data_IF_475348163160
#
_entry.id   IF_475348163160
#
_cell.length_a   1.000
_cell.length_b   1.000
_cell.length_c   1.000
_cell.angle_alpha   90.00
_cell.angle_beta   90.00
_cell.angle_gamma   90.00
#
_symmetry.space_group_name_H-M   'P 1'
#
loop_
_entity.id
_entity.type
_entity.pdbx_description
1 polymer ?
#
# COMPACT_ATOMS: atom_id res chain seq x y z
N UNK A 1 -14.29 34.74 14.60
CA UNK A 1 -14.20 33.75 15.28
C UNK A 1 -15.58 33.23 16.11
N UNK A 2 -15.68 33.89 17.00
CA UNK A 2 -16.62 33.32 18.22
C UNK A 2 -18.23 33.75 17.47
N UNK A 3 -18.05 35.39 17.06
CA UNK A 3 -19.32 35.54 16.09
C UNK A 3 -20.13 34.99 14.92
N UNK A 4 -18.19 34.58 13.91
CA UNK A 4 -19.04 33.71 12.78
C UNK A 4 -19.62 32.05 13.49
N UNK A 5 -19.20 31.81 14.11
CA UNK A 5 -19.58 30.27 15.32
C UNK A 5 -21.56 30.64 15.72
N UNK A 6 -21.16 32.13 16.31
CA UNK A 6 -22.76 32.05 16.53
C UNK A 6 -23.40 31.90 15.26
N UNK A 7 -23.10 33.15 14.35
CA UNK A 7 -23.69 33.18 13.11
C UNK A 7 -24.11 31.79 12.89
N UNK A 8 -23.30 31.02 12.69
CA UNK A 8 -23.49 29.63 11.90
C UNK A 8 -24.05 28.45 12.14
N UNK A 9 -24.26 28.83 13.72
CA UNK A 9 -25.14 27.93 14.56
C UNK A 9 -26.63 28.69 14.27
N UNK A 10 -27.36 29.82 13.93
CA UNK A 10 -28.35 30.35 13.84
C UNK A 10 -28.27 29.90 12.12
N UNK A 11 -27.83 30.26 11.25
CA UNK A 11 -27.55 29.71 9.48
C UNK A 11 -28.55 28.52 9.53
N UNK A 12 -27.63 27.49 10.42
CA UNK A 12 -27.65 25.52 10.42
C UNK A 12 -28.80 25.19 11.63
N UNK A 13 -29.28 26.27 12.08
CA UNK A 13 -30.14 25.99 13.31
C UNK A 13 -31.08 24.81 12.70
N UNK A 14 -31.49 24.55 11.82
CA UNK A 14 -32.50 22.91 11.11
C UNK A 14 -32.33 22.07 11.51
N UNK A 15 -30.60 22.01 10.78
CA UNK A 15 -29.33 20.93 10.91
C UNK A 15 -29.10 20.61 11.90
N UNK A 16 -28.64 21.54 13.01
CA UNK A 16 -28.07 21.24 14.46
C UNK A 16 -28.94 20.71 15.43
N UNK A 17 -30.32 21.08 15.05
CA UNK A 17 -31.40 20.51 16.36
C UNK A 17 -32.39 19.30 16.14
N UNK A 18 -31.41 18.96 14.78
CA UNK A 18 -32.04 17.35 14.42
C UNK A 18 -31.15 16.71 15.29
N UNK A 19 -29.84 16.59 15.46
CA UNK A 19 -28.81 16.43 16.24
C UNK A 19 -29.26 16.26 17.18
N UNK A 20 -29.15 17.45 17.95
CA UNK A 20 -29.39 17.59 19.32
C UNK A 20 -30.31 16.97 19.84
N UNK A 21 -31.64 17.05 19.50
CA UNK A 21 -33.07 16.59 19.54
C UNK A 21 -32.92 14.83 19.93
N UNK A 22 -32.26 14.55 18.68
CA UNK A 22 -31.91 13.00 18.58
C UNK A 22 -30.82 12.70 20.03
N UNK A 23 -29.78 12.94 20.49
CA UNK A 23 -29.41 12.82 21.26
C UNK A 23 -30.05 13.03 22.59
N UNK A 24 -30.87 14.14 23.06
CA UNK A 24 -31.97 14.27 24.33
C UNK A 24 -32.74 13.21 24.01
N UNK A 25 -32.81 12.33 23.13
CA UNK A 25 -33.82 11.38 23.02
C UNK A 25 -33.26 9.91 23.28
N UNK A 26 -31.59 10.14 23.19
CA UNK A 26 -31.20 9.05 23.55
C UNK A 26 -30.89 8.37 24.55
N UNK A 27 -31.03 7.66 25.38
CA UNK A 27 -31.12 6.90 26.90
C UNK A 27 -29.70 6.97 27.36
N UNK A 28 -28.54 7.25 26.75
CA UNK A 28 -27.52 8.10 26.89
C UNK A 28 -27.20 8.93 27.37
N UNK A 29 -28.40 10.11 27.12
CA UNK A 29 -28.41 11.77 27.39
C UNK A 29 -28.45 11.95 28.88
N UNK A 30 -27.22 12.93 28.79
CA UNK A 30 -27.89 14.02 30.82
C UNK A 30 -28.70 15.27 30.43
N UNK A 31 -29.42 15.19 31.48
CA UNK A 31 -30.17 16.37 31.23
C UNK A 31 -29.40 18.26 31.79
N UNK A 32 -29.07 18.35 30.36
CA UNK A 32 -28.62 19.71 30.66
C UNK A 32 -28.63 20.30 29.51
N UNK A 33 -29.62 21.48 29.15
CA UNK A 33 -30.20 21.81 27.69
C UNK A 33 -28.47 23.07 27.81
N UNK A 34 -27.74 22.81 27.38
CA UNK A 34 -26.95 23.91 26.59
C UNK A 34 -26.61 24.12 25.19
N UNK A 35 -26.80 25.46 25.66
CA UNK A 35 -26.41 25.98 24.06
C UNK A 35 -24.99 26.03 23.47
N UNK A 36 -23.55 24.81 24.34
CA UNK A 36 -22.68 24.30 24.32
C UNK A 36 -22.94 23.10 23.38
N UNK A 37 -24.04 22.53 23.28
CA UNK A 37 -24.32 21.48 21.91
C UNK A 37 -23.96 21.77 20.98
N UNK A 38 -24.44 22.89 20.28
CA UNK A 38 -25.22 23.33 19.19
C UNK A 38 -23.71 24.05 18.72
N UNK A 39 -22.72 24.68 19.46
CA UNK A 39 -21.67 24.86 19.39
C UNK A 39 -20.68 23.67 19.05
N UNK A 40 -20.58 22.87 19.79
CA UNK A 40 -19.80 21.31 19.50
C UNK A 40 -19.98 21.03 17.91
N UNK A 41 -21.32 20.69 17.96
CA UNK A 41 -22.50 19.95 16.57
C UNK A 41 -21.76 21.04 15.61
N UNK A 42 -21.88 21.76 15.18
CA UNK A 42 -21.52 23.14 14.44
C UNK A 42 -20.12 22.89 13.85
N UNK A 43 -19.40 22.66 15.47
CA UNK A 43 -17.92 23.37 15.23
C UNK A 43 -17.05 21.90 14.50
N UNK A 44 -18.29 20.86 15.40
CA UNK A 44 -17.74 18.97 14.68
C UNK A 44 -17.96 18.90 13.12
N UNK A 45 -19.08 19.56 12.39
CA UNK A 45 -19.94 19.43 11.24
C UNK A 45 -19.28 20.27 10.19
N UNK A 46 -19.08 21.61 10.53
CA UNK A 46 -18.33 22.48 9.70
C UNK A 46 -16.87 23.11 9.74
N UNK A 47 -16.74 23.06 10.98
CA UNK A 47 -15.12 23.24 10.86
C UNK A 47 -14.25 22.71 11.62
N UNK A 48 -14.41 21.03 11.81
CA UNK A 48 -13.21 20.04 12.20
C UNK A 48 -12.27 19.66 11.45
N UNK A 49 -12.17 20.23 9.78
CA UNK A 49 -11.40 19.91 9.01
C UNK A 49 -10.54 21.31 8.97
N UNK A 50 -11.26 21.86 9.11
CA UNK A 50 -10.15 23.66 9.30
C UNK A 50 -9.82 23.63 10.70
N UNK A 51 -10.16 23.55 11.52
CA UNK A 51 -9.60 23.52 12.97
C UNK A 51 -8.32 22.56 13.17
N UNK A 52 -8.95 21.25 12.68
CA UNK A 52 -7.82 20.02 13.25
C UNK A 52 -7.92 19.55 14.82
N UNK A 53 -7.46 18.21 15.07
CA UNK A 53 -8.28 17.64 15.78
C UNK A 53 -7.23 18.29 17.34
N UNK A 54 -6.78 19.13 17.32
CA UNK A 54 -5.56 19.67 18.37
C UNK A 54 -6.21 21.05 18.74
N UNK A 55 -6.63 21.38 17.47
CA UNK A 55 -7.38 23.06 18.44
C UNK A 55 -8.74 22.95 18.70
N UNK A 56 -9.59 21.93 17.92
CA UNK A 56 -10.45 21.07 18.22
C UNK A 56 -10.90 20.70 19.49
N UNK A 57 -10.27 19.78 19.59
CA UNK A 57 -9.63 19.19 21.13
C UNK A 57 -9.64 20.58 22.28
N UNK A 58 -8.96 21.03 22.14
CA UNK A 58 -8.84 22.33 23.24
C UNK A 58 -9.70 23.06 23.27
N UNK A 59 -10.50 23.44 22.34
CA UNK A 59 -11.62 24.17 22.14
C UNK A 59 -12.97 23.60 22.95
N UNK A 60 -13.52 22.35 22.76
CA UNK A 60 -14.59 21.73 23.23
C UNK A 60 -14.01 21.53 24.58
N UNK A 61 -12.62 21.45 25.46
CA UNK A 61 -12.47 20.98 26.63
C UNK A 61 -12.52 22.12 27.77
N UNK A 62 -12.18 23.92 26.17
CA UNK A 62 -12.56 24.74 27.77
C UNK A 62 -13.84 25.40 27.53
N UNK A 63 -14.94 24.45 27.20
CA UNK A 63 -16.28 25.02 26.77
C UNK A 63 -16.93 23.82 28.34
N UNK A 64 -16.35 23.16 29.01
CA UNK A 64 -16.84 23.42 30.56
C UNK A 64 -17.28 22.21 30.35
N UNK A 65 -17.86 21.30 29.86
CA UNK A 65 -18.68 19.68 30.47
C UNK A 65 -18.11 18.49 29.97
N UNK A 66 -16.97 17.76 30.22
CA UNK A 66 -16.27 17.28 29.40
C UNK A 66 -16.82 15.53 29.06
N UNK A 67 -17.72 14.78 29.84
CA UNK A 67 -18.64 13.89 30.10
C UNK A 67 -19.48 14.21 28.99
N UNK A 68 -20.29 15.21 29.07
CA UNK A 68 -21.70 15.09 28.20
C UNK A 68 -21.10 15.48 27.13
N UNK A 69 -19.75 16.45 26.90
CA UNK A 69 -19.17 16.79 25.05
C UNK A 69 -18.41 15.84 24.81
N UNK A 70 -18.31 14.31 26.04
CA UNK A 70 -17.27 13.41 24.93
C UNK A 70 -18.59 12.52 24.57
N UNK A 71 -19.34 12.41 25.44
CA UNK A 71 -20.98 11.46 25.05
C UNK A 71 -22.00 11.68 24.10
N UNK A 72 -21.66 13.23 23.90
CA UNK A 72 -22.26 13.91 22.66
C UNK A 72 -21.70 13.48 21.24
N UNK A 73 -20.17 13.85 21.34
CA UNK A 73 -19.45 13.48 20.34
C UNK A 73 -19.56 11.79 19.94
N UNK A 74 -19.55 11.05 21.34
CA UNK A 74 -19.67 9.69 20.29
C UNK A 74 -20.60 9.34 19.82
N UNK A 75 -21.91 9.80 20.60
CA UNK A 75 -23.02 9.69 20.22
C UNK A 75 -23.06 10.18 18.39
N UNK A 76 -23.19 11.31 18.27
CA UNK A 76 -22.75 12.15 17.07
C UNK A 76 -21.59 11.28 15.96
N UNK A 77 -20.66 10.71 16.34
CA UNK A 77 -19.94 10.37 15.25
C UNK A 77 -20.83 9.04 15.16
N UNK A 78 -21.13 8.02 15.91
CA UNK A 78 -21.67 7.11 15.93
C UNK A 78 -22.95 7.14 14.94
N UNK A 79 -23.34 7.85 15.23
CA UNK A 79 -24.71 7.94 14.42
C UNK A 79 -25.28 8.88 12.93
N UNK A 80 -24.43 9.82 12.62
CA UNK A 80 -23.76 10.94 12.11
C UNK A 80 -24.16 10.18 10.14
N UNK A 81 -23.79 8.70 10.06
CA UNK A 81 -24.03 8.00 8.80
C UNK A 81 -24.88 7.34 8.58
N UNK A 82 -25.81 6.87 9.84
CA UNK A 82 -27.23 6.53 10.18
C UNK A 82 -28.25 6.99 10.07
N UNK A 83 -28.66 7.45 11.35
CA UNK A 83 -29.89 8.09 11.72
C UNK A 83 -29.58 9.49 11.26
N UNK A 84 -28.31 9.76 11.62
CA UNK A 84 -29.04 11.85 11.17
C UNK A 84 -28.38 11.80 10.10
N UNK A 85 -28.47 11.12 8.76
CA UNK A 85 -27.77 10.82 7.76
C UNK A 85 -29.26 10.67 6.40
N UNK A 86 -30.34 9.96 7.45
CA UNK A 86 -31.57 9.72 7.14
C UNK A 86 -32.38 11.27 7.13
N UNK A 87 -32.52 11.84 8.53
CA UNK A 87 -32.92 13.08 8.34
C UNK A 87 -33.00 14.04 7.77
N UNK A 88 -31.74 14.14 7.57
CA UNK A 88 -31.18 15.33 7.27
C UNK A 88 -31.65 14.95 5.34
N UNK A 89 -30.89 14.02 4.96
CA UNK A 89 -31.82 13.71 3.82
C UNK A 89 -33.53 14.30 3.34
N UNK A 90 -34.18 14.40 4.60
CA UNK A 90 -35.69 14.57 4.59
C UNK A 90 -35.91 16.16 4.61
N UNK A 91 -34.63 16.83 4.79
CA UNK A 91 -34.89 18.59 4.96
C UNK A 91 -34.05 18.90 3.98
N UNK A 92 -32.88 18.54 3.24
CA UNK A 92 -31.85 18.93 2.73
C UNK A 92 -31.67 17.92 1.48
N UNK A 93 -31.45 18.82 0.09
CA UNK A 93 -31.43 18.30 -1.07
C UNK A 93 -30.27 17.21 -0.97
N UNK A 94 -29.92 15.84 -1.56
CA UNK A 94 -29.44 14.99 -1.72
C UNK A 94 -27.98 15.66 -1.90
N UNK A 95 -27.78 16.36 -2.72
CA UNK A 95 -26.27 17.17 -3.14
C UNK A 95 -25.24 17.69 -1.83
N UNK A 96 -26.14 17.86 -1.58
CA UNK A 96 -25.81 19.04 -0.27
C UNK A 96 -25.41 17.98 0.99
N UNK A 97 -26.00 17.22 1.20
CA UNK A 97 -25.74 16.49 1.79
C UNK A 97 -24.62 15.25 1.80
N UNK A 98 -24.38 14.70 0.85
CA UNK A 98 -23.53 14.22 -0.13
C UNK A 98 -22.04 14.74 -0.23
N UNK A 99 -22.08 16.41 -0.50
CA UNK A 99 -20.68 16.98 -0.26
C UNK A 99 -20.09 16.79 1.11
N UNK A 100 -20.75 16.73 2.38
CA UNK A 100 -20.06 16.47 3.52
C UNK A 100 -19.59 15.06 4.20
N UNK A 101 -19.96 13.87 3.14
CA UNK A 101 -19.48 12.28 3.34
C UNK A 101 -18.00 11.90 3.23
N UNK A 102 -16.86 12.67 2.20
CA UNK A 102 -15.78 12.18 2.14
C UNK A 102 -15.44 12.75 3.43
N UNK A 103 -14.97 14.14 3.75
CA UNK A 103 -14.90 14.66 5.06
C UNK A 103 -15.13 13.67 6.46
N UNK A 104 -15.81 13.46 6.82
CA UNK A 104 -17.05 12.90 7.50
C UNK A 104 -16.06 11.40 7.69
N UNK A 105 -16.05 10.64 6.65
CA UNK A 105 -16.13 9.40 6.91
C UNK A 105 -13.58 9.53 7.04
N UNK A 106 -13.34 10.19 6.52
CA UNK A 106 -11.87 10.44 6.92
C UNK A 106 -11.77 10.73 8.18
N UNK A 107 -12.46 11.83 8.81
CA UNK A 107 -12.21 12.09 10.28
C UNK A 107 -12.67 10.83 11.04
N UNK A 108 -13.92 10.28 10.87
CA UNK A 108 -14.20 8.39 11.58
C UNK A 108 -12.80 7.13 11.51
N UNK A 109 -12.36 7.97 10.40
CA UNK A 109 -11.19 6.64 10.27
C UNK A 109 -9.98 6.95 11.20
N UNK A 110 -9.54 8.10 10.92
CA UNK A 110 -8.74 9.14 11.79
C UNK A 110 -8.81 8.56 13.40
N UNK A 111 -10.35 9.00 13.80
CA UNK A 111 -10.74 8.82 14.84
C UNK A 111 -10.14 7.41 15.52
N UNK A 112 -11.17 6.88 15.13
CA UNK A 112 -10.89 4.89 15.07
C UNK A 112 -9.57 4.51 15.71
N UNK A 113 -8.34 5.00 15.05
CA UNK A 113 -6.99 4.56 14.86
C UNK A 113 -6.74 5.66 15.99
N UNK A 114 -7.22 6.46 16.10
CA UNK A 114 -6.50 7.06 17.39
C UNK A 114 -7.06 6.39 19.02
N UNK A 115 -8.72 6.39 18.91
CA UNK A 115 -9.35 5.92 19.99
C UNK A 115 -8.82 4.63 20.74
N UNK A 116 -7.75 3.33 19.67
CA UNK A 116 -7.27 2.20 19.33
C UNK A 116 -6.00 2.55 20.85
N UNK A 117 -5.46 3.67 20.71
CA UNK A 117 -3.95 3.90 21.89
C UNK A 117 -4.56 4.67 22.98
N UNK A 118 -5.68 5.03 23.22
CA UNK A 118 -6.56 6.03 24.57
C UNK A 118 -6.80 4.64 25.38
N UNK A 119 -7.01 3.65 25.02
CA UNK A 119 -7.30 2.20 26.13
C UNK A 119 -6.10 2.31 26.65
N UNK A 120 -5.03 2.34 26.94
CA UNK A 120 -3.67 1.67 27.52
C UNK A 120 -3.06 2.86 28.65
N UNK A 121 -4.10 3.99 29.01
CA UNK A 121 -4.00 5.16 29.96
C UNK A 121 -5.13 4.36 31.30
N UNK A 122 -5.26 3.25 32.07
CA UNK A 122 -5.79 3.07 32.66
C UNK A 122 -5.37 3.75 34.47
N UNK A 123 -5.95 4.59 34.36
CA UNK A 123 -5.66 5.16 36.08
C UNK A 123 -5.62 4.10 37.26
N UNK A 124 -4.95 4.23 38.43
CA UNK A 124 -5.34 3.17 39.32
C UNK A 124 -6.32 3.96 40.03
N UNK A 125 -7.16 2.44 40.66
CA UNK A 125 -8.03 2.37 41.33
C UNK A 125 -7.87 3.45 42.93
N UNK A 126 -8.44 4.63 42.75
CA UNK A 126 -8.64 5.24 44.16
C UNK A 126 -9.05 4.63 45.15
N UNK A 127 -9.05 4.25 46.41
CA UNK A 127 -9.54 3.76 47.44
C UNK A 127 -10.75 4.40 47.91
N UNK A 128 -11.78 3.60 47.93
CA UNK A 128 -13.20 3.90 48.80
C UNK A 128 -12.80 4.20 49.94
N UNK A 129 -13.74 5.32 50.47
CA UNK A 129 -13.37 5.54 51.96
C UNK A 129 -15.69 4.98 52.23
N UNK A 130 -15.41 4.10 53.13
CA UNK A 130 -16.71 3.50 53.81
C UNK A 130 -17.40 4.73 54.60
N UNK A 131 -18.55 4.86 54.73
CA UNK A 131 -18.83 6.08 55.90
C UNK A 131 -19.37 4.95 57.10
N UNK A 132 -19.07 5.16 58.31
CA UNK A 132 -19.45 4.81 59.30
C UNK A 132 -20.75 5.50 59.82
N UNK A 133 -22.01 4.95 60.12
CA UNK A 133 -22.98 4.93 60.48
C UNK A 133 -22.91 5.25 62.24
N UNK A 134 -23.84 6.60 62.38
CA UNK A 134 -23.73 7.05 63.70
C UNK A 134 -25.30 6.93 64.36
N UNK A 135 -25.32 6.28 65.39
CA UNK A 135 -26.46 5.73 66.06
C UNK A 135 -27.61 6.84 66.33
N UNK A 136 -28.77 7.05 65.53
CA UNK A 136 -29.97 8.61 65.26
C UNK A 136 -30.85 7.49 67.01
N UNK A 137 -31.32 8.34 67.87
CA UNK A 137 -32.64 8.01 69.05
C UNK A 137 -32.76 6.55 69.48
N UNK A 138 -32.76 6.50 70.80
CA UNK A 138 -32.91 5.78 71.10
C UNK A 138 -34.73 6.41 71.88
N UNK A 139 -35.71 5.89 71.60
CA UNK A 139 -36.83 6.66 72.81
C UNK A 139 -37.00 6.37 74.41
N UNK A 140 -37.29 7.25 74.88
CA UNK A 140 -37.41 7.41 75.94
C UNK A 140 -38.96 6.51 76.55
N UNK A 141 -39.04 5.27 77.04
CA UNK A 141 -40.40 4.82 77.14
C UNK A 141 -40.86 5.59 78.75
N UNK A 142 -42.25 6.32 78.39
CA UNK A 142 -42.57 6.90 79.84
C UNK A 142 -43.73 5.74 80.28
N UNK A 143 -43.82 5.34 81.14
CA UNK A 143 -45.35 4.53 81.91
C UNK A 143 -45.98 5.50 82.21
N UNK A 144 -47.18 4.44 81.82
CA UNK A 144 -48.69 4.89 81.65
C UNK A 144 -49.29 4.86 83.48
N UNK A 145 -49.78 5.47 83.61
CA UNK A 145 -50.48 4.86 84.97
C UNK A 145 -51.42 4.76 84.98
N UNK A 146 -51.42 3.38 86.43
CA UNK A 146 -52.84 2.43 86.11
C UNK A 146 -54.10 2.85 86.65
N UNK A 147 -55.30 2.42 86.43
CA UNK A 147 -56.43 2.62 86.21
C UNK A 147 -57.17 1.66 87.94
N UNK A 148 -57.73 2.80 88.92
CA UNK A 148 -58.70 2.45 90.52
C UNK A 148 -59.51 2.20 89.58
N UNK A 149 -59.69 0.27 90.63
CA UNK A 149 -60.89 -0.50 90.61
C UNK A 149 -61.79 0.32 91.04
N UNK A 150 -63.38 0.61 90.59
CA UNK A 150 -64.80 0.99 91.66
C UNK A 150 -64.73 -0.30 92.30
N UNK A 151 -65.94 -0.22 93.25
CA UNK A 151 -66.39 -1.31 93.73
C UNK A 151 -68.01 -1.69 93.68
N UNK A 152 -68.04 -3.13 93.08
CA UNK A 152 -69.39 -3.40 93.07
C UNK A 152 -70.38 -3.09 93.75
N UNK A 153 -71.87 -2.77 93.05
CA UNK A 153 -72.60 -3.11 94.19
C UNK A 153 -73.91 -4.13 93.79
N UNK A 154 -73.76 -4.73 94.96
CA UNK A 154 -74.59 -5.91 94.66
C UNK A 154 -76.45 -5.78 95.05
N UNK A 155 -76.83 -6.01 93.59
CA UNK A 155 -79.05 -6.22 93.58
C UNK A 155 -79.09 -7.40 93.74
N UNK A 156 -79.07 -7.51 94.90
CA UNK A 156 -80.35 -8.66 95.73
C UNK A 156 -81.66 -8.24 95.01
N UNK A 157 -81.75 -10.01 94.04
CA UNK A 157 -83.32 -9.54 94.19
C UNK A 157 -84.02 -11.23 94.65
N UNK A 158 -84.32 -10.83 95.59
CA UNK A 158 -85.25 -11.65 96.60
C UNK A 158 -86.22 -12.28 95.71
N UNK A 159 -85.95 -13.54 95.09
CA UNK A 159 -86.99 -14.36 94.20
C UNK A 159 -88.56 -15.04 95.44
N UNK A 160 -89.46 -14.01 94.90
CA UNK A 160 -90.44 -14.19 95.76
C UNK A 160 -91.49 -15.39 94.78
N UNK A 161 -91.48 -17.46 94.86
CA UNK A 161 -91.63 -17.61 94.52
C UNK A 161 -93.60 -17.51 93.86
N UNK A 162 -94.27 -16.72 93.37
CA UNK A 162 -95.38 -16.61 92.83
C UNK A 162 -95.97 -17.93 91.89
N UNK A 163 -96.88 -18.55 92.97
CA UNK A 163 -97.76 -20.04 91.91
C UNK A 163 -98.21 -19.27 90.04
N UNK A 164 -97.50 -19.55 89.26
CA UNK A 164 -98.04 -18.95 87.97
C UNK A 164 -99.00 -19.68 87.22
N UNK A 165 -100.26 -19.74 86.86
CA UNK A 165 -100.77 -19.98 85.94
C UNK A 165 -100.09 -20.72 84.97
N UNK A 166 -100.60 -22.02 84.60
CA UNK A 166 -99.50 -22.20 83.25
C UNK A 166 -99.76 -21.57 81.87
N UNK A 167 -101.04 -20.97 81.97
CA UNK A 167 -100.72 -19.70 80.91
C UNK A 167 -99.37 -18.64 80.75
N UNK A 168 -99.44 -18.51 81.95
CA UNK A 168 -98.33 -17.09 82.62
C UNK A 168 -96.88 -18.26 82.45
N UNK A 169 -96.62 -19.52 83.19
CA UNK A 169 -95.19 -20.35 82.39
C UNK A 169 -95.34 -20.43 80.78
N UNK A 170 -95.93 -20.52 80.48
CA UNK A 170 -95.88 -20.47 78.56
C UNK A 170 -95.33 -18.74 78.17
N UNK A 171 -95.49 -18.02 78.80
CA UNK A 171 -95.52 -16.59 78.29
C UNK A 171 -94.63 -16.19 78.67
N UNK A 172 -93.70 -16.55 80.14
CA UNK A 172 -92.46 -16.93 80.80
C UNK A 172 -91.30 -17.32 79.80
N UNK A 173 -91.70 -18.77 79.29
CA UNK A 173 -90.62 -19.45 78.44
C UNK A 173 -90.89 -18.85 76.72
N UNK A 174 -91.69 -18.32 76.91
CA UNK A 174 -91.19 -17.77 75.36
C UNK A 174 -90.70 -16.35 75.57
N UNK A 175 -90.83 -15.90 76.55
CA UNK A 175 -90.03 -14.33 76.53
C UNK A 175 -88.59 -14.87 76.88
N UNK A 176 -88.40 -16.11 77.68
CA UNK A 176 -87.14 -16.46 77.72
C UNK A 176 -86.42 -16.97 76.28
N UNK A 177 -87.07 -17.29 75.80
CA UNK A 177 -86.82 -18.00 74.30
C UNK A 177 -86.41 -16.70 73.74
N UNK A 178 -86.99 -16.06 73.81
CA UNK A 178 -86.61 -15.05 72.58
C UNK A 178 -85.33 -13.81 73.03
N UNK A 179 -85.31 -14.01 74.63
CA UNK A 179 -84.15 -13.46 74.84
C UNK A 179 -82.81 -14.15 74.81
N UNK A 180 -83.11 -15.35 74.53
CA UNK A 180 -82.09 -16.56 74.13
C UNK A 180 -81.80 -16.76 72.78
N UNK A 181 -82.84 -16.19 72.36
CA UNK A 181 -82.29 -15.96 70.38
C UNK A 181 -81.45 -14.96 70.41
N UNK A 182 -81.94 -13.91 70.95
CA UNK A 182 -81.37 -12.49 71.15
C UNK A 182 -80.17 -12.35 71.39
N UNK A 183 -79.53 -13.30 72.73
CA UNK A 183 -78.66 -13.84 72.97
C UNK A 183 -77.57 -14.15 72.37
N UNK A 184 -78.21 -15.60 71.57
CA UNK A 184 -77.05 -16.11 70.52
C UNK A 184 -76.94 -15.62 69.04
N UNK A 185 -77.60 -14.49 68.80
CA UNK A 185 -77.79 -13.51 67.43
C UNK A 185 -76.58 -12.70 68.44
N UNK A 186 -76.39 -12.19 69.12
CA UNK A 186 -75.91 -11.26 69.82
C UNK A 186 -73.90 -11.71 69.92
N UNK A 187 -74.27 -12.96 70.25
CA UNK A 187 -72.98 -14.15 70.38
C UNK A 187 -72.62 -14.13 68.81
N UNK A 188 -72.87 -14.85 67.75
CA UNK A 188 -72.72 -14.54 66.48
C UNK A 188 -72.00 -13.50 65.71
N UNK A 189 -72.82 -12.35 66.35
CA UNK A 189 -72.15 -10.92 65.60
C UNK A 189 -71.02 -10.33 66.70
N UNK A 190 -71.13 -10.83 67.81
CA UNK A 190 -69.70 -10.67 68.73
C UNK A 190 -68.48 -11.68 68.00
N UNK A 191 -69.04 -12.87 67.28
CA UNK A 191 -67.68 -13.76 67.01
C UNK A 191 -67.50 -13.68 65.86
N UNK A 192 -68.39 -12.65 64.57
CA UNK A 192 -67.82 -12.38 63.57
C UNK A 192 -67.25 -10.66 63.27
N UNK A 193 -67.11 -10.23 64.81
CA UNK A 193 -66.55 -9.11 65.68
C UNK A 193 -64.58 -9.43 66.11
N UNK A 194 -65.00 -10.90 66.00
CA UNK A 194 -63.85 -11.19 67.13
C UNK A 194 -62.44 -11.85 66.59
N UNK A 195 -62.94 -11.83 64.83
CA UNK A 195 -61.25 -12.10 64.13
C UNK A 195 -60.65 -11.12 63.44
N UNK A 196 -60.42 -10.26 63.82
CA UNK A 196 -59.11 -9.32 63.58
C UNK A 196 -57.36 -10.49 63.42
N UNK A 197 -57.58 -11.64 63.93
CA UNK A 197 -56.57 -12.38 64.11
C UNK A 197 -55.90 -13.34 62.59
N UNK A 198 -57.42 -13.64 62.13
CA UNK A 198 -57.04 -13.97 60.77
C UNK A 198 -56.51 -13.49 59.66
N UNK A 199 -56.93 -11.95 59.57
CA UNK A 199 -56.49 -10.83 58.99
C UNK A 199 -54.93 -10.63 59.29
N UNK A 200 -54.36 -10.37 60.52
CA UNK A 200 -53.35 -10.11 60.72
C UNK A 200 -52.61 -11.17 60.70
N UNK A 201 -52.44 -12.32 60.52
CA UNK A 201 -52.09 -13.51 60.28
C UNK A 201 -51.75 -13.76 58.60
N UNK A 202 -52.96 -13.48 58.15
CA UNK A 202 -52.74 -13.17 56.54
C UNK A 202 -51.85 -12.15 55.95
N UNK A 203 -51.97 -10.55 56.56
CA UNK A 203 -51.66 -9.62 56.46
C UNK A 203 -49.64 -10.08 56.78
N UNK A 204 -49.27 -10.71 57.99
CA UNK A 204 -48.02 -11.04 58.20
C UNK A 204 -47.30 -12.05 57.30
N UNK A 205 -48.03 -13.03 57.12
CA UNK A 205 -47.74 -13.68 55.57
C UNK A 205 -47.22 -13.32 54.64
N UNK A 206 -48.19 -12.41 54.22
CA UNK A 206 -48.21 -11.68 53.08
C UNK A 206 -46.66 -10.72 53.01
N UNK A 207 -46.82 -9.99 54.30
CA UNK A 207 -45.57 -9.38 54.56
C UNK A 207 -44.20 -10.16 54.31
N UNK A 208 -44.30 -11.48 54.90
CA UNK A 208 -43.12 -12.53 54.94
C UNK A 208 -43.00 -13.02 53.75
N UNK A 209 -43.78 -13.18 52.97
CA UNK A 209 -43.35 -13.75 51.31
C UNK A 209 -43.13 -12.77 50.98
N UNK A 210 -43.58 -11.45 50.77
CA UNK A 210 -43.13 -10.44 49.93
C UNK A 210 -41.36 -10.37 50.15
N UNK A 211 -41.22 -10.18 51.55
CA UNK A 211 -39.33 -9.87 52.53
C UNK A 211 -39.11 -11.42 51.95
N UNK A 212 -39.16 -12.64 51.47
CA UNK A 212 -38.48 -13.65 50.92
C UNK A 212 -38.61 -13.57 49.21
N UNK A 213 -39.33 -12.98 48.76
CA UNK A 213 -39.21 -12.44 47.38
C UNK A 213 -38.05 -11.39 47.26
N UNK A 214 -37.93 -10.44 48.07
CA UNK A 214 -37.09 -9.66 47.99
C UNK A 214 -35.80 -9.72 48.39
N UNK A 215 -35.76 -10.92 49.17
CA UNK A 215 -34.38 -11.16 49.52
C UNK A 215 -33.97 -12.38 48.38
N UNK A 216 -34.73 -13.28 47.92
CA UNK A 216 -34.47 -14.10 46.81
C UNK A 216 -33.89 -13.38 45.23
N UNK A 217 -35.02 -11.96 44.82
CA UNK A 217 -34.35 -11.27 44.11
C UNK A 217 -33.18 -10.68 44.04
N UNK A 218 -32.41 -10.13 45.58
CA UNK A 218 -31.77 -9.96 45.80
C UNK A 218 -30.53 -10.76 45.80
N UNK A 219 -30.56 -11.95 45.66
CA UNK A 219 -29.64 -13.01 45.40
C UNK A 219 -29.37 -13.49 43.95
N UNK A 220 -30.63 -13.53 43.19
CA UNK A 220 -30.87 -13.99 41.61
C UNK A 220 -29.72 -12.63 41.25
N UNK A 221 -29.70 -11.42 41.89
CA UNK A 221 -28.89 -10.36 40.95
C UNK A 221 -27.47 -10.43 41.62
N UNK A 222 -27.51 -10.97 42.74
CA UNK A 222 -25.93 -11.29 43.13
C UNK A 222 -25.13 -12.30 42.09
N UNK A 223 -26.20 -13.66 41.62
CA UNK A 223 -25.32 -14.47 41.23
C UNK A 223 -25.08 -14.20 40.12
N UNK A 224 -26.51 -13.32 39.24
CA UNK A 224 -26.04 -12.75 37.23
C UNK A 224 -25.10 -12.08 38.23
N UNK A 225 -24.70 -10.90 38.59
CA UNK A 225 -23.40 -10.78 38.82
C UNK A 225 -22.11 -11.27 38.90
N UNK A 226 -22.09 -12.57 39.27
CA UNK A 226 -20.81 -13.36 39.91
C UNK A 226 -20.63 -14.35 38.39
N UNK A 227 -21.91 -14.85 37.64
CA UNK A 227 -21.37 -15.25 36.34
C UNK A 227 -21.63 -14.13 35.13
N UNK A 228 -22.13 -13.07 35.01
CA UNK A 228 -21.25 -12.00 34.60
C UNK A 228 -19.84 -11.89 34.37
N UNK A 229 -19.53 -11.70 35.59
CA UNK A 229 -17.85 -11.32 35.75
C UNK A 229 -17.01 -12.71 35.68
N UNK A 230 -17.70 -13.69 35.76
CA UNK A 230 -16.79 -14.83 35.32
C UNK A 230 -16.72 -15.04 33.96
N UNK A 231 -17.84 -15.03 32.85
CA UNK A 231 -17.67 -15.30 31.74
C UNK A 231 -17.42 -14.08 31.04
N UNK A 232 -17.44 -12.23 31.31
CA UNK A 232 -16.25 -11.44 31.00
C UNK A 232 -14.96 -12.15 31.69
N UNK A 233 -14.13 -13.05 32.23
CA UNK A 233 -13.16 -13.00 32.54
C UNK A 233 -12.70 -14.20 31.58
N UNK A 234 -13.22 -15.19 30.76
CA UNK A 234 -13.60 -16.23 30.58
C UNK A 234 -13.32 -15.39 28.76
N UNK A 235 -14.31 -14.74 28.23
CA UNK A 235 -14.17 -13.68 26.88
C UNK A 235 -13.10 -13.36 26.74
N UNK A 236 -11.99 -12.98 27.88
CA UNK A 236 -11.20 -12.33 27.57
C UNK A 236 -9.84 -12.79 27.49
N UNK A 237 -9.98 -14.19 28.57
CA UNK A 237 -8.90 -15.38 28.33
C UNK A 237 -8.95 -15.92 26.88
N UNK A 238 -10.04 -15.71 26.35
CA UNK A 238 -10.39 -16.03 25.05
C UNK A 238 -9.62 -15.41 24.06
N UNK A 239 -10.16 -14.23 23.43
CA UNK A 239 -9.97 -13.20 23.23
C UNK A 239 -8.34 -13.09 23.14
N UNK A 240 -7.43 -12.84 24.47
CA UNK A 240 -5.91 -13.13 24.75
C UNK A 240 -5.50 -14.05 23.71
N UNK A 241 -6.00 -15.66 23.93
CA UNK A 241 -5.32 -17.02 23.11
C UNK A 241 -5.51 -16.62 21.74
N UNK A 242 -6.82 -16.13 21.10
CA UNK A 242 -7.00 -15.64 19.75
C UNK A 242 -5.79 -14.76 19.38
N UNK A 243 -5.52 -13.05 20.10
CA UNK A 243 -5.04 -12.59 19.99
C UNK A 243 -3.13 -13.11 19.81
N UNK A 244 -2.76 -14.20 20.52
CA UNK A 244 -2.05 -14.78 20.97
C UNK A 244 -1.76 -15.54 19.65
N UNK A 245 -2.36 -16.49 18.83
CA UNK A 245 -2.22 -17.15 18.11
C UNK A 245 -2.41 -16.69 16.97
N UNK A 246 -3.05 -15.48 16.76
CA UNK A 246 -2.83 -14.71 15.95
C UNK A 246 -1.58 -13.91 15.31
N UNK A 247 -1.33 -13.25 16.67
CA UNK A 247 0.55 -13.05 16.51
C UNK A 247 1.35 -14.39 16.29
N UNK A 248 1.33 -15.05 16.46
CA UNK A 248 2.42 -16.60 16.25
C UNK A 248 2.09 -16.74 15.22
N UNK A 249 0.88 -16.90 14.31
CA UNK A 249 0.48 -17.18 12.61
C UNK A 249 1.68 -15.82 11.92
N UNK A 250 0.89 -14.49 12.40
CA UNK A 250 2.31 -13.53 11.85
C UNK A 250 3.60 -13.53 11.79
N UNK A 251 4.32 -14.05 12.79
CA UNK A 251 5.48 -14.11 13.23
C UNK A 251 5.76 -15.17 11.88
N UNK A 252 5.27 -16.81 11.83
CA UNK A 252 5.52 -17.63 11.03
C UNK A 252 5.39 -17.37 9.74
N UNK A 253 4.23 -16.28 9.15
CA UNK A 253 4.33 -16.43 7.92
C UNK A 253 5.83 -15.06 7.61
N UNK A 254 6.08 -14.36 8.11
CA UNK A 254 6.99 -13.21 8.24
C UNK A 254 8.16 -13.99 8.59
N UNK A 255 8.47 -14.78 8.98
CA UNK A 255 9.65 -16.18 9.16
C UNK A 255 9.99 -16.55 7.51
N UNK A 256 9.06 -17.19 7.41
CA UNK A 256 8.44 -17.81 5.95
C UNK A 256 8.69 -16.80 4.70
N UNK A 257 8.55 -15.80 4.89
CA UNK A 257 9.11 -14.65 4.13
C UNK A 257 10.53 -14.45 4.04
N UNK A 258 11.06 -13.78 5.45
CA UNK A 258 12.12 -13.76 5.50
C UNK A 258 13.71 -14.88 4.88
N UNK A 259 12.82 -16.03 5.19
CA UNK A 259 13.69 -17.40 4.96
C UNK A 259 14.01 -17.26 3.35
N UNK A 260 12.75 -16.87 2.38
CA UNK A 260 12.70 -16.67 1.16
C UNK A 260 13.83 -15.87 0.70
N UNK A 261 13.65 -14.77 1.32
CA UNK A 261 14.72 -13.48 0.95
C UNK A 261 16.44 -14.24 1.09
N UNK A 262 16.28 -14.77 2.43
CA UNK A 262 17.58 -15.33 2.33
C UNK A 262 18.19 -16.21 1.79
N UNK A 263 16.89 -17.36 0.79
CA UNK A 263 17.49 -17.83 -0.07
C UNK A 263 17.65 -17.43 -1.37
N UNK A 264 16.91 -16.69 -1.69
CA UNK A 264 16.87 -15.55 -3.01
C UNK A 264 18.26 -14.77 -2.75
N UNK A 265 18.67 -14.20 -1.70
CA UNK A 265 20.19 -13.24 -1.82
C UNK A 265 21.47 -14.10 -1.61
N UNK A 266 21.21 -15.50 -1.23
CA UNK A 266 22.45 -16.47 -1.45
C UNK A 266 22.22 -16.91 -3.08
N UNK A 267 21.72 -17.16 -3.72
CA UNK A 267 21.50 -18.00 -5.26
C UNK A 267 21.62 -16.25 -5.84
N UNK A 268 21.49 -15.41 -5.75
CA UNK A 268 21.91 -13.86 -6.43
C UNK A 268 23.25 -13.85 -6.04
N UNK A 269 24.16 -13.98 -4.79
CA UNK A 269 25.28 -14.15 -4.83
C UNK A 269 26.30 -15.16 -5.36
N UNK A 270 25.31 -16.34 -5.20
CA UNK A 270 26.15 -17.65 -5.92
C UNK A 270 26.25 -16.89 -7.80
N UNK A 271 25.12 -16.34 -8.01
CA UNK A 271 25.23 -15.84 -9.90
C UNK A 271 25.82 -15.41 -9.51
N UNK A 272 25.90 -13.87 -8.53
CA UNK A 272 27.33 -12.70 -9.24
C UNK A 272 28.69 -13.42 -8.89
N UNK A 273 28.81 -14.54 -8.15
CA UNK A 273 30.24 -15.33 -7.69
C UNK A 273 30.62 -15.86 -9.48
N UNK A 274 29.58 -16.55 -10.19
CA UNK A 274 30.07 -16.76 -11.09
C UNK A 274 29.85 -16.11 -11.86
N UNK A 275 29.45 -14.86 -12.76
CA UNK A 275 29.03 -14.09 -13.54
C UNK A 275 30.92 -13.34 -13.48
N UNK A 276 31.39 -13.40 -12.16
CA UNK A 276 32.69 -12.58 -12.05
C UNK A 276 33.62 -13.86 -12.53
N UNK A 277 33.62 -14.78 -12.28
CA UNK A 277 34.61 -15.72 -12.63
C UNK A 277 34.49 -15.87 -13.68
N UNK A 278 33.06 -15.62 -14.75
CA UNK A 278 33.47 -15.87 -15.88
C UNK A 278 34.37 -14.75 -16.80
N UNK A 279 33.83 -13.67 -16.12
CA UNK A 279 34.36 -12.43 -16.59
C UNK A 279 36.16 -12.47 -16.43
N UNK A 280 36.59 -12.78 -15.25
CA UNK A 280 37.85 -13.05 -14.83
C UNK A 280 38.98 -14.10 -16.31
N UNK A 281 38.21 -14.78 -16.23
CA UNK A 281 38.30 -16.15 -17.12
C UNK A 281 38.65 -15.90 -18.44
N UNK A 282 37.72 -15.14 -18.96
CA UNK A 282 37.48 -14.23 -19.91
C UNK A 282 38.57 -13.07 -20.27
N UNK A 283 39.02 -12.28 -19.14
CA UNK A 283 40.04 -11.19 -18.90
C UNK A 283 41.56 -12.55 -19.38
N UNK A 284 41.77 -13.38 -18.90
CA UNK A 284 42.64 -14.39 -18.86
C UNK A 284 42.96 -15.20 -20.02
N UNK A 285 41.98 -15.44 -20.62
CA UNK A 285 41.65 -16.06 -22.07
C UNK A 285 41.86 -15.15 -23.13
N UNK A 286 41.60 -13.77 -23.30
CA UNK A 286 42.21 -12.99 -23.96
C UNK A 286 43.57 -12.01 -23.87
N UNK A 287 43.95 -12.28 -22.67
CA UNK A 287 45.51 -11.76 -22.64
C UNK A 287 46.30 -13.13 -22.83
N UNK A 288 46.04 -14.36 -22.87
CA UNK A 288 46.72 -15.06 -23.14
C UNK A 288 46.45 -15.25 -24.73
N UNK A 289 45.17 -15.26 -25.64
CA UNK A 289 45.15 -15.00 -27.34
C UNK A 289 46.03 -13.94 -27.66
N UNK A 290 46.02 -12.80 -26.54
CA UNK A 290 46.90 -11.73 -27.39
C UNK A 290 48.42 -12.08 -27.47
N UNK A 291 48.93 -12.92 -26.20
CA UNK A 291 50.26 -13.67 -26.34
C UNK A 291 50.56 -13.87 -27.27
N UNK A 292 49.52 -15.24 -27.71
CA UNK A 292 49.66 -16.21 -28.85
C UNK A 292 50.06 -15.39 -30.18
N UNK A 293 49.10 -14.38 -30.14
CA UNK A 293 48.88 -13.48 -31.68
C UNK A 293 50.46 -12.91 -31.96
N UNK A 294 50.57 -12.05 -30.83
CA UNK A 294 52.11 -11.59 -30.47
C UNK A 294 53.12 -12.18 -31.12
N UNK A 295 53.26 -13.81 -30.38
CA UNK A 295 54.36 -14.76 -30.93
C UNK A 295 53.83 -15.02 -32.33
N UNK A 296 52.80 -15.66 -32.65
CA UNK A 296 52.49 -15.46 -34.25
C UNK A 296 53.10 -14.06 -34.72
N UNK A 297 53.07 -13.10 -34.72
CA UNK A 297 53.10 -11.56 -35.65
C UNK A 297 54.99 -11.84 -35.35
N UNK A 298 55.16 -11.94 -34.17
CA UNK A 298 57.15 -12.53 -34.52
C UNK A 298 57.66 -13.13 -35.40
N UNK A 299 56.77 -14.76 -35.55
CA UNK A 299 57.65 -15.80 -36.51
C UNK A 299 57.13 -15.10 -38.05
N UNK A 300 55.92 -14.44 -37.88
CA UNK A 300 55.94 -14.14 -39.21
C UNK A 300 56.83 -13.17 -40.18
N UNK A 301 56.91 -11.75 -39.28
CA UNK A 301 58.32 -11.02 -38.97
C UNK A 301 59.66 -11.79 -39.79
N UNK A 302 60.03 -12.84 -38.65
CA UNK A 302 61.10 -13.64 -38.75
C UNK A 302 61.20 -13.89 -40.14
N UNK A 303 60.07 -14.83 -40.84
CA UNK A 303 60.05 -15.73 -42.00
C UNK A 303 59.97 -14.61 -43.04
N UNK A 304 59.37 -13.61 -43.02
CA UNK A 304 59.33 -12.80 -43.94
C UNK A 304 61.00 -11.67 -44.14
N UNK A 305 61.58 -11.64 -42.92
CA UNK A 305 63.27 -11.42 -42.93
C UNK A 305 63.96 -12.28 -43.52
N UNK A 306 64.15 -13.74 -43.18
CA UNK A 306 64.51 -14.79 -43.85
C UNK A 306 64.34 -15.05 -45.60
N UNK A 307 63.14 -14.90 -45.36
CA UNK A 307 62.53 -15.06 -47.11
C UNK A 307 63.54 -13.45 -47.66
N UNK A 308 63.10 -12.34 -47.45
CA UNK A 308 64.18 -11.67 -48.07
C UNK A 308 65.17 -11.51 -48.17
N UNK A 309 65.83 -11.85 -47.09
CA UNK A 309 67.21 -12.37 -47.08
C UNK A 309 68.02 -13.50 -48.39
N UNK A 310 67.03 -14.45 -48.04
CA UNK A 310 67.29 -15.05 -49.45
C UNK A 310 66.73 -14.73 -50.60
N UNK A 311 66.50 -14.01 -50.73
CA UNK A 311 66.00 -13.27 -52.28
C UNK A 311 67.32 -12.84 -52.44
N UNK A 312 67.78 -11.62 -51.55
CA UNK A 312 69.23 -10.72 -51.61
C UNK A 312 70.15 -11.80 -52.23
N UNK A 313 70.57 -12.94 -51.59
CA UNK A 313 71.32 -13.83 -51.87
C UNK A 313 70.90 -14.72 -52.96
N UNK A 314 70.31 -15.22 -53.58
CA UNK A 314 69.73 -15.50 -54.85
C UNK A 314 70.43 -14.58 -55.87
N UNK A 315 69.65 -12.88 -55.30
CA UNK A 315 70.05 -12.10 -56.37
C UNK A 315 71.55 -11.60 -56.59
N UNK A 316 72.40 -11.60 -55.65
CA UNK A 316 73.85 -11.58 -55.64
C UNK A 316 74.53 -12.67 -56.37
N UNK A 317 73.50 -14.18 -55.85
CA UNK A 317 74.22 -15.16 -56.52
C UNK A 317 74.16 -15.56 -58.10
N UNK A 318 73.18 -14.62 -58.48
CA UNK A 318 72.46 -14.37 -59.69
C UNK A 318 73.16 -13.94 -60.68
N UNK A 319 73.65 -12.80 -59.88
CA UNK A 319 74.34 -11.61 -60.76
C UNK A 319 75.84 -12.14 -60.33
N UNK A 320 76.52 -12.90 -59.48
CA UNK A 320 77.48 -13.40 -59.67
C UNK A 320 78.10 -14.41 -61.05
N UNK A 321 76.84 -15.44 -60.56
CA UNK A 321 76.57 -16.25 -62.30
C UNK A 321 76.28 -15.56 -63.70
N UNK A 322 76.08 -14.45 -63.26
CA UNK A 322 76.25 -13.73 -65.16
C UNK A 322 77.66 -12.68 -65.40
N UNK A 323 78.05 -12.39 -63.92
CA UNK A 323 79.39 -11.67 -64.65
C UNK A 323 80.43 -13.10 -65.00
N UNK A 324 80.44 -14.54 -64.01
CA UNK A 324 81.09 -15.72 -64.36
C UNK A 324 80.96 -16.09 -65.66
N UNK A 325 79.40 -15.79 -66.37
CA UNK A 325 79.12 -16.20 -68.09
C UNK A 325 79.67 -14.94 -68.61
N UNK A 326 79.59 -13.93 -68.28
CA UNK A 326 79.94 -12.88 -69.33
C UNK A 326 81.62 -12.86 -69.67
N UNK A 327 82.56 -13.32 -68.64
CA UNK A 327 83.96 -13.55 -68.33
C UNK A 327 84.00 -14.58 -68.97
N UNK A 328 83.51 -15.48 -68.81
CA UNK A 328 83.78 -16.95 -70.15
C UNK A 328 83.59 -17.06 -71.53
N UNK A 329 82.66 -16.27 -71.75
CA UNK A 329 82.09 -15.45 -72.77
C UNK A 329 83.34 -14.52 -73.64
N UNK A 330 83.95 -13.52 -72.77
CA UNK A 330 84.84 -12.50 -72.83
C UNK A 330 86.13 -13.75 -73.47
N UNK A 331 86.65 -14.47 -72.48
CA UNK A 331 87.70 -16.03 -72.86
C UNK A 331 87.40 -16.39 -74.02
N UNK A 332 86.19 -17.08 -74.28
CA UNK A 332 85.76 -17.40 -75.66
C UNK A 332 85.90 -16.56 -76.70
N UNK A 333 85.70 -15.27 -76.74
CA UNK A 333 85.81 -14.13 -77.21
C UNK A 333 87.36 -14.13 -77.80
N UNK A 334 88.14 -14.08 -76.41
CA UNK A 334 89.23 -13.76 -76.96
C UNK A 334 90.17 -14.90 -77.45
N UNK A 335 89.98 -16.11 -77.32
CA UNK A 335 90.52 -17.07 -77.88
C UNK A 335 89.73 -17.27 -80.07
N UNK A 336 88.66 -16.79 -79.83
CA UNK A 336 87.88 -16.68 -80.93
C UNK A 336 88.54 -15.48 -81.84
N UNK A 337 88.87 -14.01 -80.79
CA UNK A 337 89.29 -13.10 -81.91
C UNK A 337 91.02 -12.83 -81.80
N UNK A 338 91.97 -14.17 -81.25
CA UNK A 338 92.97 -13.88 -81.32
C UNK A 338 93.30 -14.15 -82.55
N UNK A 339 92.93 -13.77 -84.11
CA UNK A 339 93.36 -13.74 -85.30
C UNK A 339 92.33 -12.79 -86.23
N UNK A 340 91.83 -11.87 -86.20
CA UNK A 340 90.99 -10.95 -87.23
C UNK A 340 91.07 -9.70 -86.52
N UNK A 341 92.45 -8.85 -86.69
CA UNK A 341 92.32 -7.96 -86.46
C UNK A 341 91.27 -7.18 -87.49
N UNK A 342 90.43 -6.40 -87.91
CA UNK A 342 89.81 -5.67 -88.46
C UNK A 342 90.28 -4.98 -89.46
N UNK A 343 91.04 -5.30 -90.43
CA UNK A 343 91.31 -4.85 -91.63
C UNK A 343 90.35 -4.33 -92.39
N UNK A 344 89.73 -3.74 -92.27
CA UNK A 344 88.33 -3.36 -93.15
C UNK A 344 87.77 -2.06 -92.82
N UNK A 345 88.63 -0.88 -92.54
CA UNK A 345 88.22 0.27 -92.55
C UNK A 345 89.08 1.01 -93.36
N UNK A 346 88.47 1.68 -94.34
CA UNK A 346 89.55 2.25 -95.43
C UNK A 346 89.36 3.40 -94.35
N UNK A 347 90.66 4.23 -94.66
CA UNK A 347 90.65 5.91 -94.66
C UNK A 347 89.31 6.64 -94.74
N UNK A 348 89.32 7.73 -94.04
CA UNK A 348 87.96 8.34 -94.45
C UNK A 348 88.33 9.16 -95.59
N UNK A 349 89.64 9.38 -96.10
CA UNK A 349 90.82 9.98 -97.26
C UNK A 349 89.89 9.36 -98.54
N UNK A 350 90.37 8.25 -98.87
CA UNK A 350 89.66 6.99 -99.55
C UNK A 350 88.30 6.84 -99.70
N UNK A 351 87.69 6.93 -98.68
CA UNK A 351 86.14 6.76 -98.75
C UNK A 351 85.44 8.11 -99.37
N UNK A 352 86.15 9.49 -99.26
CA UNK A 352 85.89 10.60 -99.81
C UNK A 352 86.33 10.70 -101.47
N UNK A 353 87.36 10.21 -102.17
CA UNK A 353 87.53 10.21 -103.29
C UNK A 353 86.75 9.00 -103.64
N UNK A 354 86.72 8.10 -103.26
CA UNK A 354 85.66 6.87 -104.03
C UNK A 354 84.48 7.37 -104.35
N UNK A 355 84.22 8.10 -103.14
CA UNK A 355 82.62 8.79 -103.58
C UNK A 355 82.90 10.37 -104.45
N UNK A 356 83.85 10.99 -104.64
CA UNK A 356 84.12 11.74 -106.08
C UNK A 356 84.28 10.91 -107.23
N UNK A 357 84.78 10.06 -107.48
CA UNK A 357 84.67 9.06 -108.57
C UNK A 357 83.43 8.66 -108.88
N UNK A 358 82.27 8.11 -107.97
CA UNK A 358 81.35 7.98 -108.27
C UNK A 358 80.40 8.63 -108.61
N UNK A 359 80.64 10.20 -108.11
CA UNK A 359 79.83 11.35 -108.12
C UNK A 359 80.10 11.81 -109.71
N UNK A 360 81.08 11.49 -110.14
CA UNK A 360 81.45 11.82 -111.60
C UNK A 360 81.22 10.87 -112.74
N UNK A 361 81.63 9.63 -112.41
CA UNK A 361 81.03 8.16 -112.94
C UNK A 361 79.08 8.52 -113.37
N UNK A 362 78.86 8.79 -112.59
CA UNK A 362 76.95 8.90 -112.65
C UNK A 362 76.75 10.00 -113.22
N UNK A 363 77.66 10.97 -113.08
CA UNK A 363 76.83 12.52 -113.81
C UNK A 363 77.45 12.18 -115.44
N UNK A 364 78.93 11.42 -115.44
CA UNK A 364 79.00 11.10 -117.34
C UNK A 364 78.18 9.96 -117.64
N UNK A 365 77.48 9.47 -116.75
CA UNK A 365 76.64 8.47 -117.65
C UNK A 365 75.06 8.95 -117.56
N UNK A 366 74.65 9.83 -116.94
CA UNK A 366 73.41 10.90 -117.36
C UNK A 366 74.02 11.27 -118.37
N UNK A 367 75.14 12.18 -118.61
CA UNK A 367 75.11 13.52 -119.93
C UNK A 367 75.05 12.10 -121.36
N UNK A 368 75.83 10.89 -120.73
CA UNK A 368 75.78 9.76 -122.24
C UNK A 368 74.44 9.51 -122.46
N UNK A 369 73.35 9.21 -121.42
CA UNK A 369 72.00 8.78 -121.68
C UNK A 369 71.00 10.12 -122.65
N UNK A 370 71.76 11.48 -121.66
CA UNK A 370 71.30 12.70 -122.62
C UNK A 370 71.03 12.84 -123.72
N UNK A 371 72.33 12.46 -124.51
CA UNK A 371 72.99 12.24 -125.63
C UNK A 371 72.17 11.12 -126.10
N UNK A 372 72.31 10.10 -126.26
CA UNK A 372 71.49 8.81 -126.50
C UNK A 372 69.74 9.23 -126.82
N UNK A 373 69.28 9.76 -125.88
CA UNK A 373 68.11 10.49 -126.17
C UNK A 373 67.93 11.10 -127.45
N UNK A 374 68.80 11.85 -127.58
CA UNK A 374 69.04 12.96 -128.36
C UNK A 374 69.09 13.01 -129.71
N UNK A 375 70.04 11.81 -130.20
CA UNK A 375 70.51 11.22 -131.33
C UNK A 375 69.17 9.85 -131.70
N UNK A 376 68.54 9.48 -130.70
CA UNK A 376 67.41 8.56 -130.89
C UNK A 376 66.60 9.43 -131.39
N UNK A 377 66.09 10.60 -130.70
CA UNK A 377 64.63 11.41 -130.75
C UNK A 377 65.11 11.89 -132.38
N UNK A 378 66.59 12.41 -132.82
CA UNK A 378 66.57 12.74 -134.27
C UNK A 378 66.85 12.00 -134.98
N UNK A 379 66.92 10.83 -134.80
CA UNK A 379 67.03 9.17 -136.05
C UNK A 379 65.19 9.18 -135.95
N UNK A 380 64.47 9.41 -135.06
CA UNK A 380 63.25 8.90 -134.90
C UNK A 380 62.51 10.45 -135.85
N UNK A 381 63.51 11.35 -135.99
CA UNK A 381 62.31 12.47 -136.81
C UNK A 381 62.79 12.24 -137.99
N UNK A 382 64.60 11.94 -138.47
CA UNK A 382 64.71 11.57 -139.58
C UNK A 382 64.18 10.31 -140.28
N UNK A 383 63.54 9.17 -139.35
CA UNK A 383 62.83 8.05 -140.15
C UNK A 383 61.84 8.37 -140.37
N UNK A 384 60.72 9.64 -139.39
CA UNK A 384 59.35 10.16 -139.52
C UNK A 384 59.46 10.71 -141.12
N UNK A 385 60.22 11.54 -141.10
CA UNK A 385 60.80 12.63 -142.25
C UNK A 385 60.83 11.77 -143.84
N UNK A 386 61.70 10.74 -143.58
CA UNK A 386 62.02 9.29 -144.59
C UNK A 386 60.55 8.93 -145.12
N UNK A 387 59.80 8.37 -143.80
CA UNK A 387 58.31 7.74 -144.10
C UNK A 387 57.44 8.78 -144.71
N UNK A 388 57.61 9.72 -144.44
CA UNK A 388 56.60 11.08 -144.68
C UNK A 388 56.73 11.39 -146.45
N UNK A 389 58.40 11.04 -146.67
CA UNK A 389 58.59 11.16 -148.48
C UNK A 389 58.28 9.88 -148.81
N UNK A 390 58.21 8.92 -148.25
CA UNK A 390 57.52 7.52 -149.18
C UNK A 390 56.25 7.56 -148.99
N UNK A 391 55.30 8.34 -148.48
CA UNK A 391 53.82 8.26 -148.40
C UNK A 391 53.40 9.59 -149.25
N UNK A 392 54.43 10.67 -149.03
CA UNK A 392 54.15 11.50 -150.76
C UNK A 392 54.41 11.12 -151.84
N UNK A 393 55.19 9.91 -151.86
CA UNK A 393 55.67 8.61 -152.99
C UNK A 393 54.21 7.68 -153.23
N UNK A 394 52.80 8.19 -152.89
CA UNK A 394 52.09 8.42 -154.00
C UNK A 394 52.37 8.06 -155.53
#
# INVERSE_FOLDING_TARGET
FILDTVSGCIEHKPLLDIVVSLFYRSPESVSQSDFSMYHVCYLTICFLDQLGLKCFGSIVQSLGVRKVQTQFLLFLFSNLTTLVQEKWMGIYDAEHVQKWRPEIIALLEQLAVKASCVSQLRKAPTKTTEPQEFALTRPKLRAFPVPEIIPELDKVRLSWHIKMNSAAILRQGALVDRQLKQELQMQCLVEGAQEPSAFLHWQNEMREKDLQEQLAKVECRRLEGCISHEEAVLCRSRLTAQNHAAAQLKKEEAAKLMHRYAVKRLQEEKEMKELVQQVSDGHKNAKAAKKKLHAMKQKIKEVSEESQEHLRRAMTDAQAEMIRKCDIIRKIHAIETGGHELLGEMCLCELRERLALLKEAQSAERLQRQQNIHQQRDRRKQMLQHKLHTIQLH
#
